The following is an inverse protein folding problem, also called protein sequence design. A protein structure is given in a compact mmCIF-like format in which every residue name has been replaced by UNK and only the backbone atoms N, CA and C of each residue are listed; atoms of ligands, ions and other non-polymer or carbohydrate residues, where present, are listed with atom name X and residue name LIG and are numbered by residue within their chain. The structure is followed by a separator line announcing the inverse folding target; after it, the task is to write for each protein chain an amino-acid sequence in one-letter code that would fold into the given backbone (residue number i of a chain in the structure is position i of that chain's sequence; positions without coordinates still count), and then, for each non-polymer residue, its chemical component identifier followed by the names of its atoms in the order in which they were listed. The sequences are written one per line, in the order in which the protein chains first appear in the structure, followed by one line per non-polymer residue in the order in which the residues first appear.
data_IF_020454121181
#
_entry.id   IF_020454121181
#
_cell.length_a   1.000
_cell.length_b   1.000
_cell.length_c   1.000
_cell.angle_alpha   90.00
_cell.angle_beta   90.00
_cell.angle_gamma   90.00
#
_symmetry.space_group_name_H-M   'P 1'
#
loop_
_entity.id
_entity.type
_entity.pdbx_description
1 polymer ?
#
# COMPACT_ATOMS: atom_id res chain seq x y z
N UNK A 1 -1.07 7.11 22.78
CA UNK A 1 -2.23 7.86 21.58
C UNK A 1 -1.34 7.79 20.24
N UNK A 2 -1.77 7.27 18.97
CA UNK A 2 -1.73 7.49 17.64
C UNK A 2 -1.50 9.16 17.24
N UNK A 3 -1.12 10.26 17.93
CA UNK A 3 -0.94 11.26 17.74
C UNK A 3 -0.06 11.46 16.21
N UNK A 4 1.10 10.83 16.42
CA UNK A 4 1.90 10.66 15.09
C UNK A 4 1.42 10.36 13.56
N UNK A 5 -0.06 9.08 13.58
CA UNK A 5 -0.13 8.95 12.24
C UNK A 5 -1.36 10.18 11.57
N UNK A 6 -1.07 10.44 10.17
CA UNK A 6 -2.26 11.24 9.69
C UNK A 6 -2.81 10.48 8.36
N UNK A 7 -3.91 10.09 8.11
CA UNK A 7 -4.64 10.05 7.13
C UNK A 7 -5.15 11.14 6.45
N UNK A 8 -4.62 11.68 5.11
CA UNK A 8 -4.84 12.49 3.96
C UNK A 8 -5.26 12.04 2.36
N UNK A 9 -6.34 12.35 1.71
CA UNK A 9 -6.00 12.10 0.29
C UNK A 9 -5.41 12.71 -0.35
N UNK A 10 -4.81 11.32 -1.01
CA UNK A 10 -3.57 11.89 -2.28
C UNK A 10 -4.15 13.07 -2.89
N UNK A 11 -3.52 13.88 -3.50
CA UNK A 11 -4.52 14.89 -4.15
C UNK A 11 -3.56 14.71 -5.65
N UNK A 12 -3.78 14.50 -6.79
CA UNK A 12 -3.59 13.91 -7.96
C UNK A 12 -4.06 12.63 -8.91
N UNK A 13 -3.97 12.20 -9.55
CA UNK A 13 -3.51 10.94 -10.33
C UNK A 13 -2.48 10.07 -9.60
N UNK A 14 -2.41 8.71 -8.95
CA UNK A 14 -1.27 8.04 -8.62
C UNK A 14 -1.05 6.86 -9.12
N UNK A 15 -0.12 6.42 -9.57
CA UNK A 15 0.29 5.75 -10.57
C UNK A 15 1.17 4.54 -9.85
N UNK A 16 1.22 2.80 -9.52
CA UNK A 16 1.95 2.31 -9.24
C UNK A 16 2.20 0.76 -10.66
N UNK A 17 3.70 0.94 -10.08
CA UNK A 17 4.77 0.06 -11.53
C UNK A 17 5.45 -0.63 -11.04
N UNK A 18 5.38 -1.88 -11.63
CA UNK A 18 6.24 -3.11 -11.33
C UNK A 18 7.09 -3.38 -12.74
N UNK A 19 8.37 -3.90 -12.69
CA UNK A 19 8.75 -4.45 -14.05
C UNK A 19 8.49 -3.74 -15.38
N UNK A 20 8.10 -2.48 -15.32
CA UNK A 20 7.81 -1.86 -16.82
C UNK A 20 6.13 -1.83 -16.99
N UNK A 21 5.18 -2.75 -15.79
CA UNK A 21 3.87 -3.19 -16.06
C UNK A 21 3.46 -1.93 -15.23
N UNK A 22 2.10 -1.57 -15.51
CA UNK A 22 1.13 -0.75 -14.26
C UNK A 22 0.69 -1.41 -14.02
N UNK A 23 0.21 -1.48 -12.17
CA UNK A 23 -0.33 -2.82 -11.33
C UNK A 23 -1.61 -1.79 -10.86
N UNK A 24 -1.77 -0.66 -11.09
CA UNK A 24 -2.89 0.39 -10.58
C UNK A 24 -2.86 1.56 -11.05
N UNK A 25 -3.89 2.42 -10.94
CA UNK A 25 -4.22 3.86 -11.21
C UNK A 25 -5.09 4.14 -9.91
N UNK A 26 -4.97 5.46 -9.18
CA UNK A 26 -6.09 5.68 -8.33
C UNK A 26 -6.05 7.40 -8.28
N UNK A 27 -7.59 7.85 -8.47
CA UNK A 27 -7.33 9.34 -8.04
C UNK A 27 -8.13 9.38 -6.61
N UNK A 28 -7.88 8.66 -6.31
CA UNK A 28 -8.99 7.68 -4.45
C UNK A 28 -7.39 7.85 -3.66
N UNK A 29 -6.70 7.23 -3.89
CA UNK A 29 -5.08 7.31 -3.45
C UNK A 29 -5.44 8.01 -1.47
N UNK A 30 -4.98 7.35 -0.68
CA UNK A 30 -4.53 8.08 0.58
C UNK A 30 -3.10 7.93 0.82
N UNK A 31 -2.81 9.44 1.78
CA UNK A 31 -1.43 9.50 1.82
C UNK A 31 -1.40 9.27 3.55
N UNK A 32 -0.54 8.13 4.25
CA UNK A 32 -0.15 8.48 5.43
C UNK A 32 0.99 8.83 5.69
N UNK A 33 1.00 9.41 6.78
CA UNK A 33 2.37 10.30 7.11
C UNK A 33 2.38 9.54 8.55
N UNK A 34 3.41 9.26 9.36
CA UNK A 34 3.58 8.50 10.40
C UNK A 34 5.09 9.28 10.97
N UNK A 35 4.92 10.25 11.89
CA UNK A 35 6.13 11.13 12.38
C UNK A 35 6.75 11.36 11.10
N UNK A 36 8.50 11.49 11.63
CA UNK A 36 9.34 11.37 10.26
C UNK A 36 9.82 10.75 9.56
N UNK A 37 8.38 9.44 8.96
CA UNK A 37 8.94 8.13 8.16
C UNK A 37 8.49 9.09 7.20
N UNK A 38 8.81 8.98 5.60
CA UNK A 38 8.31 8.79 4.55
C UNK A 38 6.57 8.67 4.55
N UNK A 39 6.44 9.70 3.52
CA UNK A 39 4.94 9.24 3.76
C UNK A 39 4.70 8.21 2.32
N UNK A 40 3.77 7.00 3.09
CA UNK A 40 3.10 6.10 2.44
C UNK A 40 1.99 6.26 1.33
N UNK A 41 1.93 5.68 -0.03
CA UNK A 41 0.67 5.82 -0.26
C UNK A 41 -0.39 4.72 -0.45
N UNK A 42 -1.30 4.57 0.22
CA UNK A 42 -2.63 3.78 0.14
C UNK A 42 -3.85 4.07 -0.65
N UNK A 43 -3.04 2.82 -1.95
CA UNK A 43 -4.10 2.88 -3.04
C UNK A 43 -5.67 2.00 -2.73
N UNK A 44 -6.96 1.84 -3.24
CA UNK A 44 -7.96 1.10 -3.05
C UNK A 44 -7.95 0.16 -3.85
N UNK A 45 -8.17 -0.57 -2.83
CA UNK A 45 -7.57 -2.23 -3.54
C UNK A 45 -8.65 -2.99 -4.85
N UNK A 46 -9.59 -1.82 -5.43
CA UNK A 46 -10.46 -1.92 -6.64
C UNK A 46 -9.99 -1.25 -7.85
N UNK A 47 -9.06 -0.67 -7.37
CA UNK A 47 -8.01 0.00 -8.05
C UNK A 47 -6.49 -0.24 -8.71
N UNK A 48 -6.57 -1.13 -8.03
CA UNK A 48 -4.96 -2.09 -8.12
C UNK A 48 -5.87 -3.77 -8.82
N UNK A 49 -4.75 -3.83 -9.93
CA UNK A 49 -4.59 -5.26 -10.53
C UNK A 49 -4.03 -6.45 -9.31
N UNK A 50 -5.10 -7.16 -8.98
CA UNK A 50 -5.03 -7.77 -7.63
C UNK A 50 -4.48 -9.20 -8.02
N UNK A 51 -4.52 -9.36 -10.04
CA UNK A 51 -4.30 -10.71 -10.39
C UNK A 51 -2.68 -10.99 -10.47
N UNK A 52 -1.97 -9.52 -10.11
CA UNK A 52 -0.49 -9.49 -10.26
C UNK A 52 -0.26 -9.65 -8.53
N UNK A 53 -1.19 -9.92 -7.61
CA UNK A 53 -0.52 -9.96 -5.97
C UNK A 53 -1.00 -10.96 -5.50
N UNK A 54 -0.07 -12.08 -5.53
CA UNK A 54 -0.37 -12.99 -4.50
C UNK A 54 0.03 -12.55 -2.50
N UNK A 55 -1.01 -13.25 -2.31
CA UNK A 55 -0.97 -12.87 -0.68
C UNK A 55 -0.22 -14.26 -0.21
N UNK A 56 0.82 -13.64 0.51
CA UNK A 56 1.55 -14.22 1.14
C UNK A 56 1.32 -15.18 2.72
N UNK A 57 1.73 -15.92 3.35
CA UNK A 57 1.51 -16.14 4.37
C UNK A 57 2.36 -15.23 5.65
N UNK A 58 3.03 -14.16 5.28
CA UNK A 58 3.65 -13.27 5.79
C UNK A 58 2.89 -12.21 6.50
N UNK A 59 3.06 -11.92 7.97
CA UNK A 59 2.31 -11.45 8.57
C UNK A 59 3.31 -10.75 9.49
N UNK A 60 2.88 -9.25 9.75
CA UNK A 60 3.10 -8.42 10.75
C UNK A 60 2.34 -7.57 11.29
N UNK A 61 2.73 -7.76 12.92
CA UNK A 61 1.64 -7.09 14.01
C UNK A 61 2.13 -5.56 14.43
N UNK A 62 1.61 -5.26 13.64
CA UNK A 62 2.20 -3.56 14.09
C UNK A 62 0.54 -3.29 15.43
N UNK A 63 1.26 -2.45 16.85
CA UNK A 63 0.85 -2.69 17.93
C UNK A 63 -0.47 -1.58 17.94
N UNK A 64 -0.12 -0.05 16.61
CA UNK A 64 -0.75 0.91 16.74
C UNK A 64 -2.01 0.78 15.00
N UNK A 65 -1.38 0.00 14.19
CA UNK A 65 -2.15 -0.53 13.06
C UNK A 65 -2.94 -1.96 12.66
N UNK A 66 -2.78 -2.59 13.75
CA UNK A 66 -3.16 -3.80 13.45
C UNK A 66 -2.22 -5.17 12.44
N UNK A 67 -2.75 -5.81 11.96
CA UNK A 67 -2.18 -7.17 11.39
C UNK A 67 -2.48 -6.72 9.71
N UNK A 68 -0.63 -6.64 9.57
CA UNK A 68 -0.06 -6.13 7.92
C UNK A 68 -0.32 -7.87 7.39
N UNK A 69 -0.77 -8.18 5.99
CA UNK A 69 -0.61 -8.83 4.95
C UNK A 69 -0.05 -8.76 4.22
N UNK A 70 1.22 -9.09 3.81
CA UNK A 70 1.88 -9.41 2.73
C UNK A 70 1.39 -9.71 1.52
N UNK A 71 1.96 -8.96 0.12
CA UNK A 71 1.65 -9.94 -1.24
C UNK A 71 2.96 -9.54 -1.81
N UNK A 72 3.27 -10.93 -2.72
CA UNK A 72 4.17 -11.00 -3.62
C UNK A 72 3.52 -10.15 -5.03
N UNK A 73 4.81 -9.38 -5.56
CA UNK A 73 4.03 -8.56 -6.99
C UNK A 73 4.75 -9.30 -8.06
N UNK A 74 3.75 -10.01 -8.69
CA UNK A 74 4.22 -10.79 -10.10
C UNK A 74 4.71 -9.53 -11.25
N UNK A 75 5.42 -9.74 -12.06
CA UNK A 75 6.22 -8.59 -12.87
C UNK A 75 6.59 -9.42 -14.29
N UNK A 76 6.40 -8.90 -15.23
CA UNK A 76 7.61 -9.30 -16.48
C UNK A 76 8.81 -9.29 -16.26
N UNK A 77 9.56 -9.15 -15.35
CA UNK A 77 10.81 -9.32 -14.76
C UNK A 77 10.77 -10.35 -13.76
N UNK A 78 9.93 -11.03 -13.05
CA UNK A 78 9.96 -11.98 -12.27
C UNK A 78 8.93 -11.77 -11.10
N UNK A 79 8.78 -12.22 -10.13
CA UNK A 79 8.44 -12.01 -8.61
C UNK A 79 8.92 -11.06 -8.05
N UNK A 80 8.42 -10.19 -7.13
CA UNK A 80 8.71 -9.41 -6.17
C UNK A 80 8.47 -9.82 -4.89
N UNK A 81 8.99 -10.97 -3.75
CA UNK A 81 8.13 -10.94 -2.59
C UNK A 81 8.44 -9.81 -1.81
N UNK A 82 6.86 -10.12 -1.03
CA UNK A 82 6.68 -8.96 0.01
C UNK A 82 7.03 -7.62 -0.41
N UNK A 83 6.59 -7.34 -1.69
CA UNK A 83 6.51 -6.05 -2.07
C UNK A 83 5.60 -5.19 -1.99
N UNK A 84 4.43 -5.37 -1.41
CA UNK A 84 3.05 -4.83 -1.52
C UNK A 84 1.98 -5.51 0.24
N UNK A 85 1.80 -4.41 0.72
CA UNK A 85 0.83 -5.00 2.08
C UNK A 85 -0.11 -4.21 2.27
N UNK A 86 -1.12 -4.82 3.22
CA UNK A 86 -2.28 -4.41 3.24
C UNK A 86 -2.96 -4.56 4.57
N UNK A 87 -3.38 -3.57 5.28
CA UNK A 87 -4.12 -3.56 6.64
C UNK A 87 -5.80 -4.33 6.17
N UNK A 88 -6.10 -5.55 6.46
CA UNK A 88 -6.92 -6.06 6.46
C UNK A 88 -8.03 -5.80 7.43
N UNK A 89 -7.70 -5.62 8.65
CA UNK A 89 -7.97 -5.76 10.20
C UNK A 89 -7.39 -4.46 11.07
N UNK A 90 -7.48 -3.02 10.43
CA UNK A 90 -7.02 -2.34 11.08
C UNK A 90 -7.58 -2.02 12.43
N UNK A 91 -6.50 -1.49 13.31
CA UNK A 91 -7.04 -0.38 14.36
C UNK A 91 -8.59 0.89 13.97
N UNK A 92 -8.92 1.25 15.03
CA UNK A 92 -9.91 2.33 14.72
C UNK A 92 -9.10 3.62 14.21
N UNK A 93 -7.95 4.10 14.73
CA UNK A 93 -7.28 4.77 14.45
C UNK A 93 -7.04 5.03 12.56
N UNK A 94 -6.97 3.92 12.22
CA UNK A 94 -6.47 3.73 10.70
C UNK A 94 -7.09 3.17 10.01
N UNK A 95 -8.41 2.90 10.22
CA UNK A 95 -9.95 2.71 9.87
C UNK A 95 -10.08 2.97 8.28
N UNK A 96 -9.63 4.17 7.82
CA UNK A 96 -9.67 4.65 6.63
C UNK A 96 -9.14 3.73 5.05
N UNK A 97 -7.73 3.17 6.16
CA UNK A 97 -6.61 2.51 5.22
C UNK A 97 -7.07 0.95 4.82
N UNK A 98 -8.27 0.51 5.78
CA UNK A 98 -8.71 -0.96 5.63
C UNK A 98 -9.10 -1.38 4.02
N UNK A 99 -8.14 -2.43 3.95
CA UNK A 99 -8.30 -2.91 2.77
C UNK A 99 -7.38 -2.27 1.64
N UNK A 100 -6.60 -1.00 1.97
CA UNK A 100 -5.89 -0.66 0.88
C UNK A 100 -4.60 -1.38 0.72
N UNK A 101 -4.16 -0.63 -0.60
CA UNK A 101 -2.83 -2.03 -0.86
C UNK A 101 -1.67 -0.29 -0.53
N UNK A 102 -0.70 -0.95 -0.08
CA UNK A 102 0.71 0.06 -0.11
C UNK A 102 1.61 -0.62 -0.62
N UNK A 103 2.55 -0.41 -1.32
CA UNK A 103 3.32 -0.68 -1.89
C UNK A 103 5.36 -0.01 -1.42
N UNK A 104 6.24 -1.05 -1.39
CA UNK A 104 7.49 -0.59 -1.41
C UNK A 104 8.44 0.21 -2.23
N UNK A 105 8.31 1.74 -2.00
CA UNK A 105 9.08 2.00 -2.83
C UNK A 105 10.64 1.97 -3.45
N UNK A 106 11.23 1.54 -2.71
CA UNK A 106 12.48 0.73 -2.98
C UNK A 106 12.49 -0.59 -3.90
N UNK A 107 11.38 -0.92 -3.90
CA UNK A 107 10.99 -2.56 -5.13
C UNK A 107 10.10 -2.23 -6.22
N UNK A 108 9.11 -1.12 -6.19
CA UNK A 108 8.09 -0.74 -6.88
C UNK A 108 7.94 0.84 -7.16
N UNK A 109 7.78 1.08 -8.55
CA UNK A 109 7.43 2.97 -8.67
C UNK A 109 6.41 3.27 -8.16
N UNK A 110 6.25 4.27 -7.36
CA UNK A 110 4.64 4.94 -6.98
C UNK A 110 5.14 6.01 -7.31
N UNK A 111 4.28 6.61 -8.18
CA UNK A 111 4.83 7.98 -8.17
C UNK A 111 3.11 8.78 -8.93
N UNK A 112 2.93 10.12 -9.10
CA UNK A 112 2.10 11.23 -8.68
C UNK A 112 2.04 11.71 -9.95
N UNK A 113 1.11 11.26 -11.27
CA UNK A 113 0.67 11.94 -12.98
C UNK A 113 0.52 13.53 -12.63
#
# INVERSE_FOLDING_TARGET
MADHIRIRKATGKWVVRAGGAVLGESDRALELTEGDYPPVIYFPREDIGMAFLEKTTSSTTCPWKGVASYFTVSSAAGDIPDAAWSYEEPSEAVAAIKGHIAFYTNRVTVERL
#
